data_IF_934850406717
#
_entry.id   IF_934850406717
#
_cell.length_a   1.000
_cell.length_b   1.000
_cell.length_c   1.000
_cell.angle_alpha   90.00
_cell.angle_beta   90.00
_cell.angle_gamma   90.00
#
_symmetry.space_group_name_H-M   'P 1'
#
loop_
_entity.id
_entity.type
_entity.pdbx_description
1 polymer ?
#
# COMPACT_ATOMS: atom_id res chain seq x y z
N UNK A 1 -16.50 45.37 -42.49
CA UNK A 1 -16.04 44.02 -42.58
C UNK A 1 -14.80 43.83 -41.43
N UNK A 2 -14.86 43.98 -40.18
CA UNK A 2 -13.90 43.41 -39.63
C UNK A 2 -14.22 43.13 -37.76
N UNK A 3 -15.81 43.93 -37.22
CA UNK A 3 -16.14 44.03 -36.02
C UNK A 3 -16.57 42.72 -35.56
N UNK A 4 -17.17 41.75 -36.27
CA UNK A 4 -17.78 40.48 -36.13
C UNK A 4 -16.86 39.29 -36.05
N UNK A 5 -15.73 39.45 -36.75
CA UNK A 5 -14.64 38.80 -36.45
C UNK A 5 -14.24 38.59 -35.55
N UNK A 6 -13.66 39.82 -34.49
CA UNK A 6 -13.16 39.82 -33.63
C UNK A 6 -13.90 39.76 -31.98
N UNK A 7 -15.23 39.47 -31.92
CA UNK A 7 -15.77 38.95 -31.05
C UNK A 7 -16.30 37.22 -31.02
N UNK A 8 -16.05 36.60 -31.97
CA UNK A 8 -16.41 35.37 -32.42
C UNK A 8 -14.89 34.93 -31.76
N UNK A 9 -13.51 35.00 -31.69
CA UNK A 9 -12.25 34.91 -31.58
C UNK A 9 -12.34 34.89 -30.23
N UNK A 10 -12.66 35.70 -28.99
CA UNK A 10 -12.88 36.00 -27.94
C UNK A 10 -13.80 34.89 -26.79
N UNK A 11 -14.65 34.38 -27.63
CA UNK A 11 -15.50 33.18 -27.05
C UNK A 11 -14.95 31.52 -27.35
N UNK A 12 -13.96 31.63 -27.82
CA UNK A 12 -13.64 30.59 -27.62
C UNK A 12 -11.96 30.34 -26.93
N UNK A 13 -11.78 31.38 -26.52
CA UNK A 13 -10.63 31.12 -25.48
C UNK A 13 -10.99 31.22 -23.56
N UNK A 14 -12.60 31.08 -23.51
CA UNK A 14 -13.02 30.63 -22.44
C UNK A 14 -13.57 29.14 -22.16
N UNK A 15 -13.46 28.34 -22.79
CA UNK A 15 -13.98 27.11 -22.71
C UNK A 15 -12.66 25.89 -22.61
N UNK A 16 -11.49 25.71 -21.93
CA UNK A 16 -10.46 25.47 -21.55
C UNK A 16 -10.16 25.62 -20.28
N UNK A 17 -11.05 25.73 -19.02
CA UNK A 17 -11.06 25.83 -17.86
C UNK A 17 -11.65 24.54 -17.79
N UNK A 18 -10.97 23.26 -18.23
CA UNK A 18 -10.89 21.70 -17.31
C UNK A 18 -10.57 22.05 -15.94
N UNK A 19 -11.60 22.42 -14.92
CA UNK A 19 -11.34 22.53 -13.53
C UNK A 19 -10.99 20.79 -13.07
N UNK A 20 -10.01 20.72 -13.16
CA UNK A 20 -9.62 19.56 -12.03
C UNK A 20 -9.45 19.99 -10.99
N UNK A 21 -10.26 19.70 -10.48
CA UNK A 21 -10.22 19.73 -8.95
C UNK A 21 -9.63 18.69 -8.64
N UNK A 22 -8.42 19.11 -7.28
CA UNK A 22 -7.81 18.32 -6.75
C UNK A 22 -8.85 17.25 -5.75
N UNK A 23 -9.41 16.59 -6.25
CA UNK A 23 -10.06 15.95 -4.70
C UNK A 23 -9.45 15.89 -3.88
N UNK A 24 -8.98 16.69 -2.65
CA UNK A 24 -8.11 16.20 -1.83
C UNK A 24 -9.23 15.28 -0.96
N UNK A 25 -8.64 13.98 -1.29
CA UNK A 25 -9.13 12.94 -0.04
C UNK A 25 -9.73 11.93 -1.74
N UNK A 26 -8.79 10.85 -1.55
CA UNK A 26 -9.25 9.66 -2.20
C UNK A 26 -9.72 8.57 -1.59
N UNK A 27 -10.62 7.41 -2.10
CA UNK A 27 -10.87 6.28 -1.59
C UNK A 27 -9.41 5.70 -0.32
N UNK A 28 -10.01 5.75 0.68
CA UNK A 28 -9.35 5.09 1.93
C UNK A 28 -8.72 5.93 3.08
N UNK A 29 -9.23 7.45 2.91
CA UNK A 29 -8.82 8.32 3.89
C UNK A 29 -9.74 9.29 4.19
N UNK A 30 -9.79 9.90 4.92
CA UNK A 30 -10.76 11.02 5.18
C UNK A 30 -10.66 12.36 4.34
N UNK A 31 -11.52 13.12 4.13
CA UNK A 31 -11.16 14.41 2.96
C UNK A 31 -9.80 16.20 3.96
N UNK A 32 -9.62 15.48 4.91
CA UNK A 32 -8.87 16.60 5.70
C UNK A 32 -7.84 16.07 6.11
N UNK A 33 -7.24 15.32 5.36
CA UNK A 33 -5.85 13.93 5.47
C UNK A 33 -5.46 13.85 4.21
N UNK A 34 -4.61 15.33 3.87
CA UNK A 34 -3.98 15.71 2.63
C UNK A 34 -2.66 14.81 2.31
N UNK A 35 -2.24 14.11 3.61
CA UNK A 35 -0.71 13.85 3.71
C UNK A 35 -0.19 12.96 4.66
N UNK A 36 0.30 11.76 4.40
CA UNK A 36 0.66 10.96 5.83
C UNK A 36 1.93 10.56 5.68
N UNK A 37 2.68 10.36 7.29
CA UNK A 37 3.87 10.02 7.42
C UNK A 37 4.05 8.49 8.00
N UNK A 38 4.33 7.57 7.09
CA UNK A 38 4.73 6.01 7.15
C UNK A 38 6.13 5.68 7.73
N UNK A 39 6.45 5.86 9.53
CA UNK A 39 7.39 5.59 10.29
C UNK A 39 7.32 3.45 9.86
N UNK A 40 8.51 3.15 10.01
CA UNK A 40 9.05 1.88 9.98
C UNK A 40 7.77 1.30 10.92
N UNK A 41 7.17 0.01 10.59
CA UNK A 41 6.13 -1.27 11.07
C UNK A 41 6.74 -2.18 12.08
N UNK A 42 6.48 -2.15 13.10
CA UNK A 42 6.56 -2.91 14.54
C UNK A 42 6.30 -4.14 13.91
N UNK A 43 6.94 -4.80 14.03
CA UNK A 43 7.28 -6.75 13.53
C UNK A 43 7.47 -7.31 14.62
N UNK A 44 6.35 -8.52 15.00
CA UNK A 44 6.13 -9.39 15.52
C UNK A 44 5.95 -10.91 14.98
N UNK A 45 6.62 -10.91 13.56
CA UNK A 45 6.75 -12.30 13.03
C UNK A 45 8.20 -12.53 12.98
N UNK A 46 8.27 -13.99 12.83
CA UNK A 46 9.52 -14.21 12.21
C UNK A 46 10.87 -13.69 11.09
N UNK A 47 10.03 -12.99 10.63
CA UNK A 47 10.45 -12.46 9.14
C UNK A 47 11.11 -10.78 9.78
N UNK A 48 12.62 -10.96 9.79
CA UNK A 48 13.20 -9.69 10.44
C UNK A 48 13.07 -8.46 9.39
N UNK A 49 13.16 -8.19 8.44
CA UNK A 49 12.68 -7.35 7.12
C UNK A 49 11.33 -7.09 7.41
N UNK A 50 10.42 -7.62 7.37
CA UNK A 50 9.07 -7.02 7.16
C UNK A 50 8.31 -5.95 7.59
N UNK A 51 8.49 -5.57 8.73
CA UNK A 51 8.35 -4.14 9.04
C UNK A 51 8.75 -2.94 8.25
N UNK A 52 10.04 -3.07 7.73
CA UNK A 52 10.69 -2.29 6.64
C UNK A 52 9.90 -2.33 5.44
N UNK A 53 10.26 -3.60 5.14
CA UNK A 53 9.31 -4.10 3.58
C UNK A 53 8.13 -3.69 3.71
N UNK A 54 7.23 -3.98 4.31
CA UNK A 54 5.55 -3.36 4.57
C UNK A 54 5.38 -1.72 4.36
N UNK A 55 6.15 -1.47 5.50
CA UNK A 55 6.04 -0.21 5.65
C UNK A 55 6.58 1.14 4.43
N UNK A 56 7.61 0.51 3.77
CA UNK A 56 8.47 1.12 2.41
C UNK A 56 7.19 0.67 1.47
N UNK A 57 6.39 -0.22 1.09
CA UNK A 57 5.55 -0.53 0.24
C UNK A 57 4.37 0.42 0.29
N UNK A 58 3.77 1.09 1.54
CA UNK A 58 2.74 1.48 1.53
C UNK A 58 3.32 3.17 1.79
N UNK A 59 4.55 3.33 1.90
CA UNK A 59 5.20 5.12 1.87
C UNK A 59 5.32 5.26 0.09
N UNK A 60 5.54 4.23 -0.65
CA UNK A 60 5.78 4.34 -2.19
C UNK A 60 4.41 4.17 -2.97
N UNK A 61 3.62 3.27 -2.10
CA UNK A 61 2.14 3.52 -3.09
C UNK A 61 1.30 4.89 -2.95
N UNK A 62 1.65 5.47 -1.55
CA UNK A 62 0.66 7.05 -0.80
C UNK A 62 2.15 8.27 -1.93
N UNK A 63 3.46 7.79 -1.92
CA UNK A 63 3.85 8.85 -2.58
C UNK A 63 3.71 8.88 -4.38
N UNK A 64 3.41 7.59 -5.04
CA UNK A 64 2.67 8.01 -6.37
C UNK A 64 1.12 8.70 -5.94
N UNK A 65 0.48 8.31 -5.07
CA UNK A 65 -0.91 9.26 -5.11
C UNK A 65 -0.69 11.25 -4.50
N UNK A 66 0.86 11.24 -4.23
CA UNK A 66 1.28 12.76 -4.09
C UNK A 66 1.40 12.93 -2.69
N UNK A 67 0.62 11.91 -1.55
CA UNK A 67 0.15 11.64 -0.35
C UNK A 67 1.15 11.49 0.44
N UNK A 68 2.26 11.06 0.45
CA UNK A 68 3.45 10.89 1.35
C UNK A 68 4.31 12.09 1.99
N UNK A 69 4.57 12.11 3.30
CA UNK A 69 4.91 13.27 3.37
C UNK A 69 6.17 12.40 4.88
N UNK A 70 6.65 13.51 5.34
CA UNK A 70 7.63 13.45 6.34
C UNK A 70 7.33 13.25 7.75
N UNK A 71 8.42 13.06 8.87
CA UNK A 71 7.88 13.01 10.07
C UNK A 71 7.57 14.05 10.93
N UNK A 72 7.22 15.17 10.44
CA UNK A 72 6.63 16.39 10.41
C UNK A 72 5.13 16.35 10.20
N UNK A 73 4.63 15.70 9.70
CA UNK A 73 3.46 15.51 9.04
C UNK A 73 2.13 15.34 9.92
N UNK A 74 1.51 16.01 10.12
CA UNK A 74 0.16 16.10 11.11
C UNK A 74 -0.57 14.74 11.39
N UNK A 75 -0.55 13.99 10.46
CA UNK A 75 -1.03 12.72 10.20
C UNK A 75 -0.16 11.56 9.93
N UNK A 76 -0.20 9.87 10.68
CA UNK A 76 0.49 9.43 10.17
C UNK A 76 -0.18 7.77 10.56
N UNK A 77 0.61 7.16 9.74
CA UNK A 77 0.11 5.70 9.63
C UNK A 77 0.62 4.96 10.58
N UNK A 78 0.29 4.11 11.55
CA UNK A 78 1.49 3.06 12.87
C UNK A 78 0.40 1.98 11.76
N UNK A 79 2.00 1.04 11.76
CA UNK A 79 1.53 -0.52 11.01
C UNK A 79 2.36 -1.18 11.92
N UNK A 80 1.50 -2.75 12.46
CA UNK A 80 2.05 -3.49 13.06
C UNK A 80 1.75 -4.93 12.18
N UNK A 81 3.21 -6.02 11.98
CA UNK A 81 3.01 -6.89 11.22
C UNK A 81 2.50 -7.59 12.67
N UNK A 82 1.13 -8.19 12.74
CA UNK A 82 0.70 -9.33 13.55
C UNK A 82 1.27 -10.78 13.58
N UNK A 83 1.26 -10.98 12.30
CA UNK A 83 1.82 -12.74 11.73
C UNK A 83 2.01 -12.58 10.49
N UNK A 84 3.28 -12.94 9.90
CA UNK A 84 3.70 -13.58 8.76
C UNK A 84 4.13 -15.12 8.76
N UNK A 85 3.62 -16.42 8.14
CA UNK A 85 3.74 -17.31 8.35
C UNK A 85 3.80 -18.46 6.92
N UNK A 86 4.94 -19.08 6.94
CA UNK A 86 4.83 -19.60 5.54
C UNK A 86 4.73 -21.16 6.19
N UNK A 87 3.69 -22.01 5.20
CA UNK A 87 3.29 -23.32 5.55
C UNK A 87 3.46 -23.54 4.14
N UNK A 88 3.63 -25.45 4.47
CA UNK A 88 3.26 -26.71 2.70
C UNK A 88 1.41 -25.84 2.07
N UNK A 89 1.72 -25.77 1.03
CA UNK A 89 0.39 -25.83 0.58
C UNK A 89 0.05 -26.57 -0.39
N UNK A 90 1.40 -27.17 -1.46
CA UNK A 90 0.39 -28.67 -2.16
C UNK A 90 2.13 -29.49 -1.71
N UNK A 91 2.00 -30.70 -2.22
CA UNK A 91 2.67 -31.90 -2.19
C UNK A 91 3.13 -31.98 -3.54
N UNK A 92 4.54 -32.76 -4.23
CA UNK A 92 5.07 -32.37 -5.49
C UNK A 92 3.87 -33.73 -5.83
N UNK A 93 4.11 -33.83 -7.25
CA UNK A 93 3.11 -35.24 -7.49
C UNK A 93 3.41 -36.37 -7.26
N UNK A 94 4.54 -36.45 -6.71
CA UNK A 94 5.03 -38.35 -6.52
C UNK A 94 4.78 -38.40 -4.81
N UNK A 95 4.23 -37.00 -4.45
CA UNK A 95 3.35 -36.85 -2.55
C UNK A 95 5.02 -36.84 -1.80
N UNK A 96 6.31 -36.84 -2.41
CA UNK A 96 7.30 -36.80 -1.46
C UNK A 96 8.31 -35.78 -1.27
N UNK A 97 7.34 -34.49 -1.59
CA UNK A 97 8.25 -33.02 -0.95
C UNK A 97 7.02 -32.26 -1.02
N UNK A 98 7.51 -31.07 -0.35
CA UNK A 98 6.71 -29.53 -0.85
C UNK A 98 6.16 -29.49 -2.32
N UNK A 99 5.50 -29.24 -3.11
CA UNK A 99 5.09 -28.20 -4.01
C UNK A 99 5.27 -27.36 -4.16
N UNK A 100 4.63 -26.52 -3.28
CA UNK A 100 4.07 -24.79 -3.04
C UNK A 100 4.19 -24.70 -1.44
N UNK A 101 4.49 -23.50 -1.31
CA UNK A 101 4.11 -22.94 -0.09
C UNK A 101 3.87 -21.65 0.03
N UNK A 102 2.96 -21.34 1.24
CA UNK A 102 1.62 -20.54 1.16
C UNK A 102 2.39 -19.74 2.18
N UNK A 103 2.43 -18.15 1.81
CA UNK A 103 2.80 -17.27 3.22
C UNK A 103 1.67 -16.59 3.34
N UNK A 104 1.24 -16.39 4.59
CA UNK A 104 -0.04 -15.85 5.40
C UNK A 104 0.87 -14.85 6.04
N UNK A 105 -0.06 -13.43 6.11
CA UNK A 105 -0.03 -12.64 7.10
C UNK A 105 -1.34 -11.45 7.24
N UNK A 106 -0.54 -11.12 8.21
CA UNK A 106 -2.06 -10.23 9.21
C UNK A 106 -1.08 -8.64 9.06
N UNK A 107 -1.54 -7.60 8.67
CA UNK A 107 -1.21 -6.56 9.04
C UNK A 107 -1.93 -5.48 9.50
N UNK A 108 -1.75 -5.14 11.05
CA UNK A 108 -2.69 -3.96 11.60
C UNK A 108 -2.32 -2.49 10.65
N UNK A 109 -3.19 -1.65 10.50
CA UNK A 109 -2.67 -0.35 10.56
C UNK A 109 -3.30 0.81 11.71
N UNK A 110 -3.16 1.64 11.59
CA UNK A 110 -4.15 2.90 12.48
C UNK A 110 -3.60 3.92 11.64
N UNK A 111 -4.39 5.03 11.68
CA UNK A 111 -4.03 6.64 10.69
C UNK A 111 -4.23 6.87 12.12
N UNK A 112 -3.86 7.98 12.74
CA UNK A 112 -3.80 9.37 13.94
C UNK A 112 -3.28 10.35 12.81
N UNK A 113 -4.01 11.34 13.27
CA UNK A 113 -3.77 12.48 13.96
C UNK A 113 -3.78 13.42 14.68
N UNK A 114 -2.36 14.36 14.78
CA UNK A 114 -2.22 14.91 16.26
C UNK A 114 -2.53 13.56 17.49
N UNK A 115 -1.92 12.50 17.25
CA UNK A 115 -1.98 11.44 18.17
C UNK A 115 -3.49 10.83 18.51
N UNK A 116 -4.42 11.81 17.99
CA UNK A 116 -5.73 10.79 17.90
C UNK A 116 -6.00 9.76 16.89
N UNK A 117 -6.12 8.33 16.98
CA UNK A 117 -6.60 7.78 16.33
C UNK A 117 -8.36 7.90 15.25
N UNK A 118 -7.82 8.28 14.06
CA UNK A 118 -9.16 8.15 12.93
C UNK A 118 -10.10 6.73 12.77
N UNK A 119 -8.72 5.71 12.68
CA UNK A 119 -9.77 4.72 12.13
C UNK A 119 -8.51 3.55 12.55
N UNK A 120 -8.96 2.41 12.27
CA UNK A 120 -7.71 1.22 12.72
C UNK A 120 -8.41 -0.18 11.40
N UNK A 121 -7.82 -0.64 11.21
CA UNK A 121 -8.02 -1.67 10.49
C UNK A 121 -7.10 -3.01 10.33
N UNK A 122 -7.46 -4.03 9.87
CA UNK A 122 -6.65 -5.46 9.99
C UNK A 122 -6.53 -6.01 8.35
N UNK A 123 -5.65 -6.15 7.52
CA UNK A 123 -5.48 -6.46 6.65
C UNK A 123 -5.18 -8.10 5.95
N UNK A 124 -5.39 -8.77 5.67
CA UNK A 124 -4.88 -10.33 5.89
C UNK A 124 -4.76 -10.74 3.94
N UNK A 125 -3.89 -11.41 4.07
CA UNK A 125 -3.19 -11.43 2.82
C UNK A 125 -2.60 -12.87 2.53
N UNK A 126 -2.29 -13.57 1.47
CA UNK A 126 -1.21 -15.05 0.98
C UNK A 126 -0.66 -14.73 -0.19
N UNK A 127 0.49 -15.36 -0.43
CA UNK A 127 1.07 -15.18 -1.40
C UNK A 127 1.46 -16.95 -1.37
N UNK A 128 1.76 -17.55 -2.62
CA UNK A 128 2.71 -18.59 -3.14
C UNK A 128 4.00 -18.29 -3.25
N UNK A 129 4.45 -19.53 -3.10
CA UNK A 129 6.37 -19.45 -3.79
C UNK A 129 6.52 -20.75 -3.51
N UNK A 130 7.46 -21.42 -4.68
CA UNK A 130 8.25 -22.20 -4.84
C UNK A 130 9.27 -22.85 -3.61
N UNK A 131 9.30 -23.79 -3.56
CA UNK A 131 10.27 -24.54 -2.83
C UNK A 131 11.73 -24.37 -3.85
N UNK A 132 13.10 -24.43 -3.14
CA UNK A 132 14.27 -24.12 -4.30
C UNK A 132 15.20 -25.69 -3.53
N UNK A 133 16.21 -26.33 -4.53
CA UNK A 133 16.82 -27.48 -3.89
C UNK A 133 17.86 -27.23 -3.02
N UNK A 134 18.21 -25.79 -2.71
CA UNK A 134 19.01 -24.87 -1.62
C UNK A 134 18.35 -24.31 -0.61
N UNK A 135 18.58 -24.61 0.10
CA UNK A 135 18.29 -23.48 1.12
C UNK A 135 18.41 -21.89 0.87
N UNK A 136 19.24 -21.56 0.44
CA UNK A 136 19.96 -19.84 -0.21
C UNK A 136 18.14 -19.82 -1.11
N UNK A 137 18.34 -20.51 -2.20
CA UNK A 137 17.39 -20.46 -2.85
C UNK A 137 15.58 -20.67 -2.38
N UNK A 138 15.73 -21.11 -1.04
CA UNK A 138 14.54 -21.51 -0.59
C UNK A 138 13.84 -19.65 -0.02
N UNK A 139 15.10 -19.14 0.66
CA UNK A 139 14.79 -18.05 1.58
C UNK A 139 14.96 -16.61 0.28
N UNK A 140 15.67 -17.04 -0.95
CA UNK A 140 15.42 -15.73 -1.70
C UNK A 140 13.94 -16.03 -2.31
N UNK A 141 13.19 -17.08 -2.60
CA UNK A 141 12.17 -17.62 -2.98
C UNK A 141 11.01 -16.50 -1.89
N UNK A 142 11.28 -17.03 -0.65
CA UNK A 142 10.52 -16.49 0.31
C UNK A 142 10.41 -14.83 0.62
N UNK A 143 11.60 -14.41 0.39
CA UNK A 143 11.53 -12.93 0.61
C UNK A 143 11.30 -12.39 -0.83
N UNK A 144 11.06 -12.86 -1.88
CA UNK A 144 10.27 -12.26 -2.99
C UNK A 144 8.75 -12.35 -2.79
N UNK A 145 8.91 -13.81 -1.78
CA UNK A 145 7.20 -13.91 -1.79
C UNK A 145 6.74 -12.23 -0.39
N UNK A 146 7.69 -12.48 0.45
CA UNK A 146 7.36 -11.57 1.59
C UNK A 146 6.92 -9.84 0.54
N UNK A 147 7.61 -9.44 -0.32
CA UNK A 147 7.70 -8.11 -1.04
C UNK A 147 6.75 -7.90 -1.63
N UNK A 148 6.47 -9.11 -2.63
CA UNK A 148 4.89 -9.41 -3.37
C UNK A 148 3.11 -9.51 -2.60
N UNK A 149 3.70 -10.03 -1.41
CA UNK A 149 2.50 -9.82 -0.32
C UNK A 149 2.64 -8.32 0.38
N UNK A 150 3.30 -7.68 0.84
CA UNK A 150 3.36 -6.52 1.16
C UNK A 150 3.08 -5.25 -0.06
N UNK A 151 3.51 -5.73 -1.43
CA UNK A 151 3.18 -4.52 -2.07
C UNK A 151 1.23 -4.98 -2.80
N UNK A 152 1.21 -6.51 -2.75
CA UNK A 152 -0.44 -6.36 -2.70
C UNK A 152 -1.44 -5.52 -1.68
N UNK A 153 -0.99 -6.28 -0.26
CA UNK A 153 -1.46 -5.73 1.13
C UNK A 153 -1.75 -4.25 1.13
N UNK A 154 -0.50 -3.43 0.58
CA UNK A 154 -0.49 -1.70 0.77
C UNK A 154 -0.83 -1.15 -0.46
N UNK A 155 -1.47 -1.92 -1.50
CA UNK A 155 -2.20 -1.03 -2.12
C UNK A 155 -3.22 -1.28 -2.16
N UNK A 156 -3.70 -2.31 -1.13
CA UNK A 156 -5.43 -2.45 -0.80
C UNK A 156 -5.91 -1.63 0.58
N UNK A 157 -4.92 -1.18 1.79
CA UNK A 157 -4.48 -0.49 2.62
C UNK A 157 -4.59 0.93 2.41
N UNK A 158 -4.04 1.36 1.20
CA UNK A 158 -3.89 2.85 0.13
C UNK A 158 -5.39 2.91 0.42
N UNK A 159 -6.21 1.80 -0.13
CA UNK A 159 -7.66 2.07 -0.31
C UNK A 159 -8.82 2.28 0.52
N UNK A 160 -8.09 1.47 1.15
CA UNK A 160 -9.30 1.11 2.64
C UNK A 160 -9.61 0.96 3.74
N UNK A 161 -8.38 1.78 4.13
CA UNK A 161 -7.65 1.71 5.65
C UNK A 161 -8.62 2.73 6.26
N UNK A 162 -9.53 4.05 6.06
CA UNK A 162 -10.74 3.97 6.51
C UNK A 162 -11.80 4.81 5.65
N UNK A 163 -13.24 3.25 5.26
CA UNK A 163 -13.88 3.54 4.36
C UNK A 163 -14.80 5.11 5.03
N UNK A 164 -15.63 5.65 4.56
CA UNK A 164 -16.47 6.56 4.76
C UNK A 164 -17.39 6.20 5.05
#
# INVERSE_FOLDING_TARGET
MNRRIAAAALACLGASACGYGFAVGGPGFPDDVAAVYVPVFANRSSEPEAGAVFSLALAENLAREGRSAGPMAPARIDGEIVSLVASPAATTKDGRGVGIYRLTGTVRLRLLRHERELCRRDFNGAEDFLPAENLLGLDANRREAVHRLAERMMRQAGRELCPP
#
